data_IF_575930716856
#
_entry.id   IF_575930716856
#
_cell.length_a   1.000
_cell.length_b   1.000
_cell.length_c   1.000
_cell.angle_alpha   90.00
_cell.angle_beta   90.00
_cell.angle_gamma   90.00
#
_symmetry.space_group_name_H-M   'P 1'
#
loop_
_entity.id
_entity.type
_entity.pdbx_description
1 polymer ?
#
# COMPACT_ATOMS: atom_id res chain seq x y z
N UNK A 1 -30.47 -15.70 -1.39
CA UNK A 1 -29.79 -14.83 -1.70
C UNK A 1 -29.20 -14.08 -0.65
N UNK A 2 -27.32 -14.16 0.15
CA UNK A 2 -27.39 -13.37 1.51
C UNK A 2 -27.03 -11.65 0.92
N UNK A 3 -27.41 -11.17 1.68
CA UNK A 3 -27.66 -9.42 1.40
C UNK A 3 -25.57 -9.18 0.94
N UNK A 4 -25.34 -8.00 0.70
CA UNK A 4 -24.24 -7.52 0.26
C UNK A 4 -23.35 -6.84 1.31
N UNK A 5 -24.17 -6.67 2.70
CA UNK A 5 -23.75 -6.39 3.92
C UNK A 5 -23.46 -7.48 4.77
N UNK A 6 -23.80 -8.64 4.66
CA UNK A 6 -23.43 -9.96 5.39
C UNK A 6 -21.75 -10.46 4.26
N UNK A 7 -21.73 -10.38 3.72
CA UNK A 7 -20.65 -10.52 2.42
C UNK A 7 -19.31 -9.72 3.27
N UNK A 8 -19.82 -8.84 2.81
CA UNK A 8 -18.73 -7.45 4.09
C UNK A 8 -18.20 -7.75 5.14
N UNK A 9 -19.66 -7.54 5.92
CA UNK A 9 -19.21 -7.87 7.64
C UNK A 9 -18.44 -9.55 7.77
N UNK A 10 -18.52 -10.71 7.35
CA UNK A 10 -18.31 -11.74 7.07
C UNK A 10 -16.45 -11.17 6.53
N UNK A 11 -15.98 -10.65 5.33
CA UNK A 11 -14.77 -10.30 5.28
C UNK A 11 -13.98 -9.62 6.22
N UNK A 12 -14.80 -8.57 6.56
CA UNK A 12 -13.97 -7.76 7.90
C UNK A 12 -14.03 -8.60 9.01
N UNK A 13 -14.39 -10.01 9.41
CA UNK A 13 -14.08 -10.68 10.62
C UNK A 13 -12.99 -11.65 10.26
N UNK A 14 -12.99 -12.10 8.83
CA UNK A 14 -11.87 -12.97 8.47
C UNK A 14 -10.60 -11.95 8.45
N UNK A 15 -10.66 -10.77 8.03
CA UNK A 15 -9.06 -9.30 8.15
C UNK A 15 -9.02 -9.44 9.88
N UNK A 16 -10.04 -8.66 10.35
CA UNK A 16 -9.84 -8.89 12.02
C UNK A 16 -8.93 -9.85 12.79
N UNK A 17 -9.68 -11.84 12.44
CA UNK A 17 -9.57 -12.50 13.05
C UNK A 17 -9.21 -13.41 12.14
N UNK A 18 -7.89 -13.30 11.21
CA UNK A 18 -7.11 -14.04 10.12
C UNK A 18 -6.63 -15.39 11.13
N UNK A 19 -7.57 -16.56 10.37
CA UNK A 19 -6.61 -17.78 10.49
C UNK A 19 -5.65 -17.75 10.39
N UNK A 20 -4.62 -18.51 11.20
CA UNK A 20 -3.18 -18.80 10.78
C UNK A 20 -2.85 -18.63 9.09
N UNK A 21 -2.80 -18.20 8.25
CA UNK A 21 -2.41 -18.04 7.02
C UNK A 21 -0.98 -18.71 6.97
N UNK A 22 -1.14 -19.93 5.84
CA UNK A 22 0.00 -20.90 5.97
C UNK A 22 1.25 -19.88 5.42
N UNK A 23 2.41 -20.97 6.05
CA UNK A 23 3.93 -19.58 5.35
C UNK A 23 3.97 -19.95 3.74
N UNK A 24 3.40 -20.96 3.27
CA UNK A 24 3.31 -21.21 1.63
C UNK A 24 2.87 -19.98 0.67
N UNK A 25 1.39 -19.19 1.76
CA UNK A 25 0.95 -18.33 0.77
C UNK A 25 1.67 -17.05 0.59
N UNK A 26 2.47 -16.96 2.02
CA UNK A 26 3.20 -15.73 1.94
C UNK A 26 4.85 -16.23 0.49
N UNK A 27 4.76 -16.74 0.53
CA UNK A 27 6.05 -16.99 -0.52
C UNK A 27 5.33 -17.27 -1.44
N UNK A 28 4.39 -17.66 -2.52
CA UNK A 28 3.34 -17.21 -3.56
C UNK A 28 3.22 -15.83 -3.69
N UNK A 29 2.56 -15.23 -2.79
CA UNK A 29 2.26 -13.90 -3.01
C UNK A 29 3.32 -13.17 -3.25
N UNK A 30 4.73 -12.97 -2.31
CA UNK A 30 6.08 -12.54 -2.95
C UNK A 30 6.54 -12.78 -4.10
N UNK A 31 6.48 -14.12 -4.85
CA UNK A 31 6.60 -14.87 -6.35
C UNK A 31 5.84 -13.88 -7.08
N UNK A 32 4.66 -14.02 -6.69
CA UNK A 32 3.53 -12.93 -7.74
C UNK A 32 3.38 -11.63 -7.83
N UNK A 33 3.88 -10.89 -6.83
CA UNK A 33 3.92 -9.71 -6.73
C UNK A 33 5.84 -9.22 -7.38
N UNK A 34 6.99 -10.06 -7.72
CA UNK A 34 8.00 -9.56 -8.22
C UNK A 34 7.99 -10.21 -9.63
N UNK A 35 6.69 -11.20 -9.58
CA UNK A 35 6.42 -11.67 -11.57
C UNK A 35 5.66 -10.24 -12.23
N UNK A 36 4.89 -9.56 -11.38
CA UNK A 36 4.36 -8.43 -11.81
C UNK A 36 5.13 -7.37 -11.73
N UNK A 37 6.09 -6.85 -11.12
CA UNK A 37 6.86 -6.04 -10.77
C UNK A 37 6.46 -4.99 -10.01
N UNK A 38 5.89 -5.34 -9.04
CA UNK A 38 5.80 -4.87 -7.69
C UNK A 38 6.82 -3.97 -6.44
N UNK A 39 6.91 -2.96 -6.25
CA UNK A 39 7.91 -2.85 -5.51
C UNK A 39 7.53 -3.12 -4.35
N UNK A 40 7.79 -3.91 -3.42
CA UNK A 40 7.54 -4.55 -1.67
C UNK A 40 8.73 -4.01 -0.78
N UNK A 41 8.52 -2.70 0.43
CA UNK A 41 9.56 -2.17 1.32
C UNK A 41 9.91 -3.62 2.14
N UNK A 42 11.32 -3.95 2.13
CA UNK A 42 11.96 -5.20 3.31
C UNK A 42 11.14 -5.43 4.05
N UNK A 43 10.27 -4.40 4.99
CA UNK A 43 9.28 -4.59 6.64
C UNK A 43 8.13 -5.41 5.97
N UNK A 44 7.64 -4.70 5.06
CA UNK A 44 6.33 -5.57 4.25
C UNK A 44 6.43 -6.90 3.80
N UNK A 45 7.98 -7.03 2.82
CA UNK A 45 7.78 -8.06 2.60
C UNK A 45 8.40 -9.17 3.82
N UNK A 46 8.99 -8.62 4.54
CA UNK A 46 9.29 -9.53 5.95
C UNK A 46 8.28 -9.98 6.31
N UNK A 47 7.23 -8.96 6.90
CA UNK A 47 5.82 -9.25 7.41
C UNK A 47 4.72 -10.32 6.94
N UNK A 48 5.05 -10.28 5.40
CA UNK A 48 4.23 -11.19 4.42
C UNK A 48 4.24 -12.49 4.76
N UNK A 49 6.44 -12.71 4.92
CA UNK A 49 7.05 -13.72 5.06
C UNK A 49 6.83 -14.78 6.12
N UNK A 50 6.50 -13.83 7.53
CA UNK A 50 6.03 -14.18 8.71
C UNK A 50 4.58 -14.66 9.05
N UNK A 51 3.77 -14.29 7.70
CA UNK A 51 2.19 -14.28 7.92
C UNK A 51 2.04 -12.70 9.51
N UNK A 52 2.64 -12.20 9.08
CA UNK A 52 2.77 -10.98 10.33
C UNK A 52 1.23 -10.07 10.12
N UNK A 53 0.81 -9.21 10.82
CA UNK A 53 -0.71 -8.41 10.40
C UNK A 53 0.32 -7.47 9.39
N UNK A 54 -0.90 -7.37 8.57
CA UNK A 54 -0.42 -5.82 7.53
C UNK A 54 -1.35 -5.03 8.18
N UNK A 55 -1.20 -3.52 7.68
CA UNK A 55 -2.01 -2.88 7.20
C UNK A 55 -1.83 -1.77 6.27
N UNK A 56 -2.88 -1.90 5.43
CA UNK A 56 -2.54 -1.33 4.26
C UNK A 56 -3.31 0.42 4.29
N UNK A 57 -2.30 1.64 4.21
CA UNK A 57 -2.73 2.60 3.99
C UNK A 57 -2.84 3.77 2.59
N UNK A 58 -3.58 4.56 2.35
CA UNK A 58 -3.52 5.12 1.13
C UNK A 58 -2.78 6.44 0.82
N UNK A 59 -2.16 6.28 -0.24
CA UNK A 59 -0.95 7.73 -0.30
C UNK A 59 -2.13 8.97 -0.77
N UNK A 60 -3.31 8.66 -1.20
CA UNK A 60 -4.32 10.17 -1.66
C UNK A 60 -4.24 11.08 -0.58
N UNK A 61 -4.78 10.53 0.62
CA UNK A 61 -4.72 11.64 2.11
C UNK A 61 -3.51 12.43 1.87
N UNK A 62 -2.48 11.62 1.68
CA UNK A 62 -0.78 12.43 1.65
C UNK A 62 -0.95 13.65 0.98
N UNK A 63 -1.11 13.22 -0.84
CA UNK A 63 -0.68 14.09 -1.29
C UNK A 63 -2.24 15.37 -2.22
N UNK A 64 -3.21 14.79 -1.85
CA UNK A 64 -4.66 15.73 -1.65
C UNK A 64 -5.35 15.98 -1.19
N UNK A 65 -5.18 15.16 0.35
CA UNK A 65 -6.21 15.46 1.59
C UNK A 65 -5.69 16.39 2.79
N UNK A 66 -4.47 16.72 2.72
CA UNK A 66 -3.80 17.64 3.70
C UNK A 66 -2.62 18.36 2.78
N UNK A 67 -2.49 19.51 3.57
CA UNK A 67 -1.00 20.19 3.10
C UNK A 67 0.51 19.76 3.76
N UNK A 68 1.03 20.23 3.22
CA UNK A 68 2.58 20.06 3.93
C UNK A 68 2.89 20.94 4.80
N UNK A 69 3.46 20.56 5.97
CA UNK A 69 4.25 19.04 5.97
C UNK A 69 2.93 18.43 7.14
N UNK A 70 1.63 18.94 7.16
CA UNK A 70 0.98 17.92 8.19
C UNK A 70 0.65 16.50 6.99
N UNK A 71 0.25 16.37 6.11
CA UNK A 71 0.31 15.26 5.37
C UNK A 71 0.94 14.12 5.86
N UNK A 72 2.63 14.82 5.70
CA UNK A 72 3.48 13.34 6.31
C UNK A 72 3.40 13.00 7.57
N UNK A 73 3.56 14.63 8.38
CA UNK A 73 2.99 14.18 9.77
C UNK A 73 2.25 13.32 10.38
N UNK A 74 1.01 13.62 9.45
CA UNK A 74 0.29 12.59 9.76
C UNK A 74 0.03 11.07 9.34
N UNK A 75 0.72 10.82 8.76
CA UNK A 75 1.44 9.56 8.06
C UNK A 75 1.57 8.99 8.75
N UNK A 76 3.31 9.26 9.65
CA UNK A 76 3.94 8.90 10.25
C UNK A 76 2.99 8.73 11.65
N UNK A 77 2.51 9.35 11.76
CA UNK A 77 1.60 9.01 13.15
C UNK A 77 1.10 8.05 13.17
N UNK A 78 0.50 7.91 12.40
CA UNK A 78 -1.02 6.54 11.57
C UNK A 78 0.29 5.74 11.65
N UNK A 79 1.48 5.21 11.28
CA UNK A 79 2.55 4.15 11.04
C UNK A 79 2.65 3.87 12.22
N UNK A 80 3.21 5.23 13.20
CA UNK A 80 3.94 4.90 14.56
C UNK A 80 2.62 3.83 15.31
N UNK A 81 1.36 4.49 15.06
CA UNK A 81 -0.08 4.24 16.23
C UNK A 81 0.15 2.26 15.44
N UNK A 82 0.29 2.09 14.27
CA UNK A 82 -0.14 0.43 13.66
C UNK A 82 1.13 -0.25 14.26
N UNK A 83 1.95 0.32 14.51
CA UNK A 83 3.39 -0.21 15.09
C UNK A 83 3.31 -0.65 16.45
N UNK A 84 2.63 0.16 17.50
CA UNK A 84 2.14 0.21 18.78
C UNK A 84 1.20 -0.74 19.01
N UNK A 85 0.26 -1.32 17.66
CA UNK A 85 -0.78 -2.46 17.60
C UNK A 85 -0.34 -3.56 17.30
N UNK A 86 1.08 -4.01 17.27
CA UNK A 86 1.85 -5.24 16.73
C UNK A 86 1.52 -5.49 15.51
N UNK A 87 0.89 -4.61 14.51
CA UNK A 87 1.17 -4.45 12.67
C UNK A 87 2.03 -3.86 11.86
N UNK A 88 2.26 -4.45 11.41
CA UNK A 88 3.42 -3.34 9.88
C UNK A 88 2.66 -2.65 8.97
N UNK A 89 2.90 -1.44 8.94
CA UNK A 89 2.05 -0.18 8.03
C UNK A 89 2.49 -0.40 6.62
N UNK A 90 1.75 -0.29 5.76
CA UNK A 90 1.99 -0.33 4.34
C UNK A 90 1.52 0.74 3.48
N UNK A 91 1.79 1.84 3.27
CA UNK A 91 1.53 3.23 2.55
C UNK A 91 1.67 2.12 1.18
N UNK A 92 0.78 2.44 0.38
CA UNK A 92 0.34 2.48 -1.18
C UNK A 92 0.50 2.93 -1.58
N UNK A 93 1.54 3.24 -3.13
CA UNK A 93 1.36 4.53 -3.72
C UNK A 93 1.73 3.91 -5.37
N UNK A 94 1.85 4.46 -6.22
CA UNK A 94 2.39 4.36 -7.74
C UNK A 94 3.15 5.17 -7.64
N UNK A 95 4.51 4.84 -8.14
CA UNK A 95 5.75 5.77 -7.98
C UNK A 95 6.37 5.56 -9.32
N UNK A 96 6.77 6.50 -10.26
CA UNK A 96 7.30 6.01 -11.65
C UNK A 96 6.49 5.11 -12.12
N UNK A 97 5.18 4.88 -12.50
CA UNK A 97 4.45 3.86 -13.22
C UNK A 97 4.80 2.32 -12.21
N UNK A 98 5.53 2.28 -11.01
CA UNK A 98 5.90 0.87 -10.31
C UNK A 98 4.78 1.21 -9.17
N UNK A 99 3.93 -0.18 -8.92
CA UNK A 99 3.03 -0.15 -7.64
C UNK A 99 4.23 -0.38 -6.49
N UNK A 100 4.28 0.46 -5.72
CA UNK A 100 4.63 0.34 -4.47
C UNK A 100 4.42 0.07 -3.07
N UNK A 101 4.80 -0.88 -2.54
CA UNK A 101 4.02 -1.88 -1.34
C UNK A 101 4.66 -2.04 -0.17
N UNK A 102 4.19 -0.48 0.70
CA UNK A 102 5.26 0.27 1.74
C UNK A 102 6.25 1.48 0.72
N UNK A 103 5.89 2.38 1.99
CA UNK A 103 7.37 3.62 1.72
C UNK A 103 8.42 3.93 1.92
N UNK A 104 9.17 3.75 1.56
CA UNK A 104 10.72 5.02 2.99
C UNK A 104 10.07 5.75 3.09
N UNK A 105 10.85 7.10 4.26
CA UNK A 105 10.83 8.15 4.97
C UNK A 105 10.77 8.83 3.64
N UNK A 106 12.38 8.58 2.56
CA UNK A 106 11.63 9.46 1.79
C UNK A 106 11.10 10.03 0.24
N UNK A 107 10.38 8.41 0.21
CA UNK A 107 9.39 8.34 -0.87
C UNK A 107 8.16 8.85 -0.19
N UNK A 108 7.58 8.99 1.21
CA UNK A 108 7.09 9.36 2.06
C UNK A 108 6.83 11.18 1.79
N UNK A 109 7.93 11.37 2.05
CA UNK A 109 8.12 12.96 1.91
C UNK A 109 8.25 13.68 0.76
N UNK A 110 8.37 12.95 -0.53
CA UNK A 110 8.07 13.12 -1.87
C UNK A 110 6.79 13.02 -1.81
N UNK A 111 6.38 12.40 -1.63
CA UNK A 111 4.72 12.65 -1.72
C UNK A 111 4.30 13.59 -0.93
N UNK A 112 4.49 14.06 0.01
CA UNK A 112 4.14 14.94 0.55
C UNK A 112 4.15 16.53 0.32
N UNK A 113 5.57 17.14 -0.14
CA UNK A 113 6.24 17.70 -0.88
C UNK A 113 5.23 17.88 -2.03
N UNK A 114 5.59 17.33 -2.72
CA UNK A 114 5.33 17.18 -4.33
C UNK A 114 3.75 16.78 -4.76
N UNK A 115 2.86 16.86 -3.47
CA UNK A 115 1.25 16.17 -4.10
C UNK A 115 0.69 16.66 -4.94
N UNK A 116 0.81 17.97 -5.56
CA UNK A 116 0.17 18.20 -6.73
C UNK A 116 0.63 17.86 -7.92
N UNK A 117 1.97 17.24 -8.07
CA UNK A 117 2.70 16.32 -9.56
C UNK A 117 2.63 15.00 -9.33
N UNK A 118 1.75 14.55 -7.95
CA UNK A 118 1.43 13.41 -8.09
C UNK A 118 0.08 13.06 -8.83
N UNK A 119 -1.00 12.07 -9.93
CA UNK A 119 -2.07 11.60 -10.14
C UNK A 119 -3.00 11.31 -8.90
N UNK A 120 -4.02 12.22 -8.63
CA UNK A 120 -4.94 11.00 -7.78
C UNK A 120 -5.14 9.96 -8.94
N UNK A 121 -5.35 8.61 -7.79
CA UNK A 121 -5.22 7.65 -9.09
C UNK A 121 -6.87 6.62 -8.27
N UNK A 122 -7.15 6.43 -9.03
CA UNK A 122 -8.57 5.49 -8.66
C UNK A 122 -8.36 4.76 -9.17
N UNK A 123 -9.28 3.16 -9.62
CA UNK A 123 -9.21 2.11 -10.15
C UNK A 123 -9.03 2.05 -11.47
N UNK A 124 -9.98 2.81 -11.81
CA UNK A 124 -9.84 3.01 -13.66
C UNK A 124 -9.01 3.53 -14.12
N UNK A 125 -7.67 4.48 -13.14
CA UNK A 125 -7.12 5.35 -13.73
C UNK A 125 -5.14 4.57 -13.55
N UNK A 126 -5.14 3.17 -12.77
CA UNK A 126 -4.50 2.14 -12.50
C UNK A 126 -3.97 1.94 -13.64
N UNK A 127 -4.22 1.68 -15.02
CA UNK A 127 -3.33 1.27 -15.75
C UNK A 127 -2.46 2.08 -16.69
N UNK A 128 -3.68 3.09 -16.78
CA UNK A 128 -2.96 4.32 -17.52
C UNK A 128 -1.80 4.90 -16.94
N UNK A 129 -1.70 5.26 -15.60
CA UNK A 129 -0.54 5.77 -14.08
C UNK A 129 0.34 4.88 -14.64
N UNK A 130 0.28 3.04 -14.54
CA UNK A 130 1.43 2.05 -14.18
C UNK A 130 1.76 2.24 -16.03
N UNK A 131 1.23 2.41 -17.27
CA UNK A 131 1.60 2.56 -18.53
C UNK A 131 2.64 3.12 -18.92
N UNK A 132 2.08 4.29 -18.34
CA UNK A 132 2.90 5.73 -18.82
C UNK A 132 4.57 6.00 -18.25
N UNK A 133 4.78 5.44 -17.34
CA UNK A 133 5.97 5.12 -17.05
C UNK A 133 6.76 4.31 -18.12
N UNK A 134 6.52 3.16 -18.27
CA UNK A 134 7.22 2.28 -19.39
C UNK A 134 7.71 2.90 -20.86
N UNK A 135 6.94 4.10 -20.99
CA UNK A 135 6.68 4.66 -22.55
C UNK A 135 7.76 5.99 -22.66
N UNK A 136 8.48 6.47 -21.67
CA UNK A 136 9.87 7.19 -21.45
C UNK A 136 10.79 6.60 -21.46
N UNK A 137 11.04 5.39 -20.92
CA UNK A 137 12.34 4.49 -20.83
C UNK A 137 13.14 4.08 -21.95
N UNK A 138 12.26 3.71 -23.13
CA UNK A 138 12.53 3.56 -23.98
C UNK A 138 12.33 4.31 -25.43
N UNK A 139 12.56 5.60 -25.59
CA UNK A 139 13.17 6.29 -26.49
C UNK A 139 15.12 6.74 -26.65
#
# INVERSE_FOLDING_TARGET
MGSQANLRLASIKDHLFPTSVPRSHGVAVLQTADRFGFKIEPKVRHAIYESSPIVALESTIITHGMPYPQNVQTAKEVESIIVGYGAVPATIAILKGVPCIGLSEDDLEELGRNGSSFTKTARRDISHVVGYSKSILNR
#
